data_IF_786188810031
#
_entry.id   IF_786188810031
#
_cell.length_a   1.000
_cell.length_b   1.000
_cell.length_c   1.000
_cell.angle_alpha   90.00
_cell.angle_beta   90.00
_cell.angle_gamma   90.00
#
_symmetry.space_group_name_H-M   'P 1'
#
loop_
_entity.id
_entity.type
_entity.pdbx_description
1 polymer ?
#
# COMPACT_ATOMS: atom_id res chain seq x y z
N UNK A 1 -15.65 27.40 28.93
CA UNK A 1 -14.57 26.07 28.93
C UNK A 1 -14.33 25.78 27.20
N UNK A 2 -13.69 26.77 26.53
CA UNK A 2 -13.75 26.41 24.94
C UNK A 2 -12.97 25.16 24.30
N UNK A 3 -13.04 23.96 24.19
CA UNK A 3 -12.38 23.04 23.52
C UNK A 3 -11.76 23.18 21.97
N UNK A 4 -10.57 23.56 21.76
CA UNK A 4 -9.67 23.89 21.11
C UNK A 4 -9.52 22.82 20.65
N UNK A 5 -10.19 22.56 19.56
CA UNK A 5 -10.75 21.88 17.94
C UNK A 5 -9.22 21.63 17.48
N UNK A 6 -8.33 20.83 17.56
CA UNK A 6 -6.90 20.65 16.97
C UNK A 6 -7.25 20.80 15.52
N UNK A 7 -7.49 21.03 14.41
CA UNK A 7 -7.18 21.11 13.01
C UNK A 7 -6.06 20.28 12.69
N UNK A 8 -6.63 18.84 12.41
CA UNK A 8 -5.42 18.01 11.90
C UNK A 8 -5.39 18.29 10.61
N UNK A 9 -4.06 19.17 10.14
CA UNK A 9 -3.30 19.18 9.20
C UNK A 9 -3.44 17.65 7.84
N UNK A 10 -3.92 17.63 7.01
CA UNK A 10 -4.39 16.42 6.07
C UNK A 10 -2.83 16.55 5.45
N UNK A 11 -1.88 15.86 5.49
CA UNK A 11 -0.66 15.78 4.76
C UNK A 11 -1.28 14.99 3.25
N UNK A 12 -0.42 15.69 2.10
CA UNK A 12 -1.17 15.26 1.17
C UNK A 12 0.42 13.84 0.50
N UNK A 13 -0.21 12.85 0.51
CA UNK A 13 0.74 11.61 0.58
C UNK A 13 0.72 11.37 -1.06
N UNK A 14 1.71 11.42 -2.06
CA UNK A 14 1.48 10.75 -3.19
C UNK A 14 1.40 9.53 -3.37
N UNK A 15 0.61 8.83 -4.52
CA UNK A 15 -0.02 7.49 -4.32
C UNK A 15 0.20 6.83 -6.11
N UNK A 16 0.91 5.65 -5.45
CA UNK A 16 1.05 5.47 -7.27
C UNK A 16 0.03 3.90 -7.47
N UNK A 17 -0.90 4.50 -8.42
CA UNK A 17 -1.83 3.47 -8.63
C UNK A 17 -0.65 2.05 -8.97
N UNK A 18 -1.57 0.69 -8.63
CA UNK A 18 -0.41 -0.56 -8.81
C UNK A 18 -1.66 -1.43 -9.28
N UNK A 19 -0.98 -2.11 -10.53
CA UNK A 19 -1.77 -3.12 -11.17
C UNK A 19 -1.41 -4.22 -11.40
N UNK A 20 -1.58 -5.60 -11.56
CA UNK A 20 -1.59 -7.09 -12.10
C UNK A 20 -1.80 -7.24 -13.39
N UNK A 21 -0.71 -7.59 -13.95
CA UNK A 21 -0.88 -8.11 -15.49
C UNK A 21 -0.98 -9.74 -15.44
N UNK A 22 -2.10 -10.39 -16.22
CA UNK A 22 -2.43 -11.27 -15.96
C UNK A 22 -2.64 -12.12 -17.38
N UNK A 23 -1.43 -12.44 -18.53
CA UNK A 23 -1.56 -12.83 -19.43
C UNK A 23 -1.51 -11.29 -20.16
N UNK A 24 -2.99 -11.31 -21.08
CA UNK A 24 -3.45 -10.01 -22.14
C UNK A 24 -3.91 -9.00 -20.69
N UNK A 25 -4.38 -9.24 -20.03
CA UNK A 25 -5.50 -8.23 -18.98
C UNK A 25 -4.52 -7.96 -18.02
N UNK A 26 -4.36 -6.62 -17.72
CA UNK A 26 -4.62 -5.70 -16.51
C UNK A 26 -5.36 -5.59 -15.18
N UNK A 27 -5.24 -5.42 -14.35
CA UNK A 27 -6.46 -5.24 -13.18
C UNK A 27 -5.77 -4.24 -12.04
N UNK A 28 -6.24 -3.78 -12.14
CA UNK A 28 -5.96 -2.52 -10.37
C UNK A 28 -6.22 -3.11 -9.32
N UNK A 29 -4.86 -3.45 -9.08
CA UNK A 29 -4.67 -3.95 -7.82
C UNK A 29 -4.86 -3.20 -6.44
N UNK A 30 -4.60 -1.96 -6.08
CA UNK A 30 -4.42 -1.03 -5.30
C UNK A 30 -3.88 0.25 -5.25
N UNK A 31 -3.32 1.21 -4.23
CA UNK A 31 -2.83 2.18 -3.91
C UNK A 31 -1.55 1.78 -3.26
N UNK A 32 -0.30 2.48 -3.96
CA UNK A 32 0.83 2.32 -2.67
C UNK A 32 1.40 3.63 -2.12
N UNK A 33 1.51 3.87 -1.22
CA UNK A 33 1.70 5.44 -0.86
C UNK A 33 3.08 5.61 0.29
N UNK A 34 3.72 6.20 0.18
CA UNK A 34 4.97 6.25 1.04
C UNK A 34 4.99 7.56 1.98
N UNK A 35 5.11 7.20 3.00
CA UNK A 35 5.17 8.26 4.07
C UNK A 35 6.50 8.57 4.24
N UNK A 36 7.38 9.55 4.29
CA UNK A 36 8.63 9.69 4.29
C UNK A 36 9.46 10.18 5.93
N UNK A 37 8.00 10.34 6.75
CA UNK A 37 8.64 10.76 8.29
C UNK A 37 8.45 9.71 8.96
N UNK A 38 7.91 8.99 8.60
CA UNK A 38 7.66 7.35 9.17
C UNK A 38 9.02 6.38 8.32
N UNK A 39 9.44 6.70 7.14
CA UNK A 39 9.75 5.83 6.13
C UNK A 39 9.81 4.32 6.13
N UNK A 40 8.13 4.73 5.65
CA UNK A 40 7.28 3.53 5.72
C UNK A 40 6.20 3.79 4.42
N UNK A 41 6.12 2.46 3.97
CA UNK A 41 4.84 2.13 2.78
C UNK A 41 3.17 1.69 3.64
N UNK A 42 2.55 2.19 2.64
CA UNK A 42 0.49 1.97 3.00
C UNK A 42 0.41 1.66 1.85
N UNK A 43 -0.26 0.07 1.73
CA UNK A 43 -0.92 -0.02 0.72
C UNK A 43 -2.55 -0.57 0.98
N UNK A 44 -3.10 0.14 0.32
CA UNK A 44 -5.08 -0.43 0.03
C UNK A 44 -5.15 -1.18 -0.94
N UNK A 45 -5.86 -2.13 -1.32
CA UNK A 45 -6.19 -2.93 -2.09
C UNK A 45 -7.46 -2.22 -2.88
N UNK A 46 -7.48 -2.23 -4.04
CA UNK A 46 -8.70 -1.90 -5.25
C UNK A 46 -9.68 -2.54 -4.59
N UNK A 47 -11.06 -2.11 -4.45
CA UNK A 47 -12.37 -3.11 -4.19
C UNK A 47 -13.10 -3.90 -5.14
N UNK A 48 -12.70 -3.34 -6.38
CA UNK A 48 -12.98 -4.56 -7.04
C UNK A 48 -12.00 -5.41 -7.43
N UNK A 49 -10.62 -5.77 -6.75
CA UNK A 49 -9.69 -7.01 -6.36
C UNK A 49 -10.13 -7.52 -5.65
N UNK A 50 -10.62 -7.13 -4.60
CA UNK A 50 -11.06 -7.68 -3.61
C UNK A 50 -12.20 -8.63 -3.55
N UNK A 51 -13.41 -8.38 -4.56
CA UNK A 51 -14.50 -9.08 -5.20
C UNK A 51 -14.26 -10.34 -5.62
N UNK A 52 -12.75 -10.41 -6.18
CA UNK A 52 -11.90 -11.87 -6.35
C UNK A 52 -10.97 -11.82 -6.18
N UNK A 53 -10.04 -11.76 -5.24
CA UNK A 53 -9.27 -11.92 -4.93
C UNK A 53 -7.97 -13.09 -5.83
N UNK A 54 -6.62 -12.73 -5.87
CA UNK A 54 -5.41 -13.49 -6.20
C UNK A 54 -4.49 -13.65 -4.78
N UNK A 55 -4.19 -14.62 -4.75
CA UNK A 55 -3.21 -15.03 -3.72
C UNK A 55 -1.67 -14.26 -4.01
N UNK A 56 -1.70 -13.44 -3.96
CA UNK A 56 -0.21 -12.40 -4.62
C UNK A 56 0.99 -12.57 -3.35
N UNK A 57 0.69 -12.07 -2.17
CA UNK A 57 1.28 -12.50 -0.87
C UNK A 57 0.67 -12.88 0.04
N UNK A 58 -0.02 -14.17 0.25
CA UNK A 58 -0.83 -14.06 1.55
C UNK A 58 -0.61 -14.01 2.64
N UNK A 59 0.16 -14.33 2.82
CA UNK A 59 0.99 -14.33 4.26
C UNK A 59 1.54 -13.10 5.15
N UNK A 60 2.35 -12.08 3.80
CA UNK A 60 2.37 -10.97 4.27
C UNK A 60 1.67 -9.63 3.96
N UNK A 61 0.66 -9.78 2.90
CA UNK A 61 0.08 -8.81 2.35
C UNK A 61 -1.35 -9.29 2.14
N UNK A 62 -2.04 -10.01 3.16
CA UNK A 62 -3.84 -10.29 2.79
C UNK A 62 -4.40 -9.58 2.35
N UNK A 63 -5.46 -9.73 1.28
CA UNK A 63 -6.19 -9.59 0.52
C UNK A 63 -6.94 -9.19 1.61
N UNK A 64 -7.24 -8.15 1.89
CA UNK A 64 -8.67 -7.58 2.97
C UNK A 64 -8.48 -5.95 2.87
N UNK A 65 -9.74 -5.46 3.00
CA UNK A 65 -10.45 -3.73 3.25
C UNK A 65 -9.52 -3.09 4.14
N UNK A 66 -8.96 -2.11 3.70
CA UNK A 66 -8.43 -0.79 4.29
C UNK A 66 -7.32 -0.85 4.14
N UNK A 67 -6.46 0.24 4.88
CA UNK A 67 -4.65 0.81 4.75
C UNK A 67 -4.07 -0.41 5.48
N UNK A 68 -3.20 -0.99 5.06
CA UNK A 68 -2.51 -2.41 5.52
C UNK A 68 -0.69 -1.54 5.52
N UNK A 69 -0.38 -1.11 6.46
CA UNK A 69 1.19 -0.61 6.87
C UNK A 69 2.38 -1.44 6.67
N UNK A 70 3.27 -1.50 5.71
CA UNK A 70 4.75 -2.35 5.82
C UNK A 70 5.54 -2.11 6.73
N UNK A 71 6.25 -3.26 7.39
CA UNK A 71 6.74 -3.39 8.59
C UNK A 71 8.20 -2.54 8.16
N UNK A 72 8.48 -1.65 9.67
CA UNK A 72 9.18 -0.50 9.70
C UNK A 72 10.85 -1.53 9.29
N UNK A 73 11.31 -2.10 9.71
CA UNK A 73 12.57 -3.12 9.66
C UNK A 73 12.70 -3.50 8.47
N UNK A 74 12.07 -4.28 7.90
CA UNK A 74 11.49 -4.92 6.81
C UNK A 74 12.14 -4.26 5.29
N UNK A 75 12.71 -4.72 4.35
CA UNK A 75 12.93 -3.82 3.03
C UNK A 75 12.65 -2.38 2.90
N UNK A 76 13.38 -1.95 4.37
CA UNK A 76 13.53 -0.59 4.18
C UNK A 76 11.99 0.50 4.69
N UNK A 77 11.00 -0.28 5.04
CA UNK A 77 9.50 0.07 5.59
C UNK A 77 9.05 -0.01 3.96
N UNK A 78 9.31 -1.03 2.69
CA UNK A 78 8.79 -1.26 2.47
C UNK A 78 7.82 -3.00 2.27
N UNK A 79 6.47 -3.07 1.47
CA UNK A 79 6.33 -4.22 1.39
C UNK A 79 7.42 -4.98 0.74
N UNK A 80 7.41 -6.95 1.11
CA UNK A 80 8.28 -7.94 0.56
C UNK A 80 7.77 -7.73 -0.99
N UNK A 81 6.93 -7.36 -1.33
CA UNK A 81 6.03 -7.90 -2.72
C UNK A 81 6.53 -7.03 -3.35
N UNK A 82 6.79 -5.65 -3.40
CA UNK A 82 7.10 -4.49 -4.26
C UNK A 82 8.68 -4.76 -3.99
N UNK A 83 9.35 -5.05 -2.72
CA UNK A 83 10.55 -5.15 -2.69
C UNK A 83 11.16 -5.68 -4.06
N UNK A 84 10.74 -6.69 -4.43
CA UNK A 84 11.08 -7.87 -5.55
C UNK A 84 11.34 -7.06 -6.89
N UNK A 85 10.49 -5.80 -7.17
CA UNK A 85 10.24 -5.20 -8.33
C UNK A 85 11.56 -4.11 -8.34
N UNK A 86 12.58 -4.18 -7.39
CA UNK A 86 13.14 -2.72 -7.64
C UNK A 86 14.36 -3.43 -8.11
N UNK A 87 15.16 -2.71 -8.47
CA UNK A 87 16.80 -3.09 -9.06
C UNK A 87 17.82 -4.14 -7.73
N UNK A 88 18.23 -4.73 -7.96
CA UNK A 88 19.28 -5.38 -7.05
C UNK A 88 20.29 -4.37 -6.86
N UNK A 89 20.68 -3.63 -7.96
CA UNK A 89 22.08 -2.68 -7.44
C UNK A 89 23.30 -2.61 -8.34
#
# INVERSE_FOLDING_TARGET
>A
MTAKRRNKSFLQIGALGVEIAIGDRSRPLGRLAWRKDERRAYFEFDRGFLGAPLPISPFRLPAKAGVTSARAQTFEGLHGLFNDSLPDG
#
